data_IF_512503561993
#
_entry.id   IF_512503561993
#
_cell.length_a   1.000
_cell.length_b   1.000
_cell.length_c   1.000
_cell.angle_alpha   90.00
_cell.angle_beta   90.00
_cell.angle_gamma   90.00
#
_symmetry.space_group_name_H-M   'P 1'
#
loop_
_entity.id
_entity.type
_entity.pdbx_description
1 polymer ?
#
# COMPACT_ATOMS: atom_id res chain seq x y z
N UNK A 1 16.48 -5.32 -20.44
CA UNK A 1 15.73 -4.08 -20.05
C UNK A 1 15.43 -4.46 -18.62
N UNK A 2 15.12 -3.45 -17.80
CA UNK A 2 13.93 -3.52 -16.53
C UNK A 2 12.53 -3.10 -16.94
N UNK A 3 11.59 -4.21 -16.48
CA UNK A 3 10.58 -4.30 -16.38
C UNK A 3 9.78 -2.71 -16.56
N UNK A 4 8.96 -1.91 -16.74
CA UNK A 4 8.58 -0.65 -16.46
C UNK A 4 7.94 -1.02 -14.98
N UNK A 5 6.96 -1.98 -14.61
CA UNK A 5 6.35 -2.02 -13.01
C UNK A 5 5.97 -3.34 -12.99
N UNK A 6 5.87 -3.57 -12.15
CA UNK A 6 5.52 -4.88 -11.10
C UNK A 6 4.50 -5.17 -9.91
N UNK A 7 3.51 -5.72 -10.37
CA UNK A 7 2.38 -5.32 -9.26
C UNK A 7 2.56 -6.22 -8.40
N UNK A 8 2.89 -6.00 -6.78
CA UNK A 8 3.13 -6.97 -5.80
C UNK A 8 2.09 -7.23 -4.41
N UNK A 9 1.87 -8.59 -4.42
CA UNK A 9 0.06 -8.10 -4.15
C UNK A 9 0.79 -9.42 -2.38
N UNK A 10 0.69 -8.56 -1.56
CA UNK A 10 0.80 -9.26 -0.17
C UNK A 10 -0.64 -10.35 -0.07
N UNK A 11 0.12 -11.31 0.82
CA UNK A 11 -1.35 -12.45 1.39
C UNK A 11 -0.98 -12.92 2.61
N UNK A 12 -1.68 -12.40 3.58
CA UNK A 12 -1.43 -12.96 4.66
C UNK A 12 -1.36 -13.91 5.21
N UNK A 13 -1.32 -15.28 4.73
CA UNK A 13 -1.27 -16.68 5.21
C UNK A 13 -2.42 -17.06 5.68
N UNK A 14 -3.88 -16.55 5.49
CA UNK A 14 -4.52 -16.49 6.21
C UNK A 14 -5.52 -16.92 4.93
N UNK A 15 -6.96 -17.78 4.82
CA UNK A 15 -7.62 -18.03 3.78
C UNK A 15 -8.42 -16.25 3.18
N UNK A 16 -8.19 -16.38 2.15
CA UNK A 16 -8.82 -14.96 1.31
C UNK A 16 -10.55 -15.09 1.50
N UNK A 17 -10.86 -13.96 2.19
CA UNK A 17 -12.03 -13.48 2.31
C UNK A 17 -12.68 -13.18 0.87
N UNK A 18 -14.43 -13.12 1.04
CA UNK A 18 -14.99 -12.84 -0.84
C UNK A 18 -14.34 -11.88 -1.01
N UNK A 19 -14.28 -10.77 -0.17
CA UNK A 19 -14.12 -9.31 -0.29
C UNK A 19 -12.24 -9.20 -1.11
N UNK A 20 -11.89 -9.89 -0.62
CA UNK A 20 -10.27 -9.89 -1.14
C UNK A 20 -10.12 -10.93 -2.09
N UNK A 21 -10.94 -11.93 -2.72
CA UNK A 21 -11.22 -12.50 -3.65
C UNK A 21 -11.13 -11.59 -4.70
N UNK A 22 -12.20 -11.00 -5.01
CA UNK A 22 -12.83 -10.19 -5.49
C UNK A 22 -11.66 -9.34 -5.91
N UNK A 23 -11.19 -8.30 -4.70
CA UNK A 23 -10.02 -7.43 -5.31
C UNK A 23 -8.85 -7.61 -6.22
N UNK A 24 -8.23 -9.58 -5.51
CA UNK A 24 -7.61 -10.25 -6.12
C UNK A 24 -7.55 -10.50 -7.56
N UNK A 25 -8.80 -10.88 -8.10
CA UNK A 25 -9.66 -11.03 -9.39
C UNK A 25 -9.39 -9.80 -10.24
N UNK A 26 -9.68 -9.07 -9.60
CA UNK A 26 -10.04 -7.76 -10.40
C UNK A 26 -8.75 -7.18 -10.68
N UNK A 27 -7.76 -6.93 -9.82
CA UNK A 27 -6.19 -6.67 -10.08
C UNK A 27 -5.50 -7.78 -11.01
N UNK A 28 -6.02 -8.78 -11.17
CA UNK A 28 -5.39 -9.58 -12.18
C UNK A 28 -5.72 -9.45 -13.50
N UNK A 29 -7.09 -9.22 -13.63
CA UNK A 29 -8.18 -8.72 -14.68
C UNK A 29 -7.32 -7.67 -15.29
N UNK A 30 -7.22 -6.36 -14.27
CA UNK A 30 -7.44 -5.38 -15.02
C UNK A 30 -5.68 -4.47 -15.25
N UNK A 31 -4.79 -5.63 -14.84
CA UNK A 31 -3.28 -5.49 -14.53
C UNK A 31 -2.45 -6.41 -15.31
N UNK A 32 -2.93 -7.41 -16.15
CA UNK A 32 -2.74 -8.51 -16.59
C UNK A 32 -1.44 -8.00 -17.50
N UNK A 33 -1.22 -6.78 -17.44
CA UNK A 33 0.02 -6.52 -18.89
C UNK A 33 1.11 -6.72 -18.06
N UNK A 34 1.06 -6.68 -17.03
CA UNK A 34 2.13 -6.64 -15.82
C UNK A 34 2.37 -7.88 -15.35
N UNK A 35 3.33 -7.75 -15.09
CA UNK A 35 4.03 -9.47 -14.09
C UNK A 35 3.37 -8.97 -12.74
N UNK A 36 2.99 -9.94 -12.27
CA UNK A 36 1.88 -9.93 -11.21
C UNK A 36 2.70 -10.80 -10.11
N UNK A 37 3.32 -10.71 -8.92
CA UNK A 37 4.33 -11.72 -8.11
C UNK A 37 3.31 -11.36 -6.98
N UNK A 38 2.62 -12.74 -5.88
CA UNK A 38 2.16 -12.92 -4.98
C UNK A 38 3.31 -12.70 -3.94
N UNK A 39 3.16 -12.25 -2.90
CA UNK A 39 4.32 -12.25 -1.37
C UNK A 39 3.77 -13.18 -0.25
N UNK A 40 3.87 -13.91 0.14
CA UNK A 40 3.75 -14.86 1.29
C UNK A 40 4.32 -15.26 1.82
N UNK A 41 3.81 -15.57 3.06
CA UNK A 41 4.94 -16.05 4.27
C UNK A 41 5.49 -17.54 3.78
N UNK A 42 6.25 -18.25 4.26
CA UNK A 42 6.54 -19.20 3.60
C UNK A 42 5.49 -20.15 4.30
N UNK A 43 5.24 -21.42 3.51
CA UNK A 43 4.62 -22.03 3.82
C UNK A 43 2.94 -22.12 4.05
N UNK A 44 2.81 -20.24 3.42
CA UNK A 44 1.30 -20.32 2.58
C UNK A 44 0.98 -21.20 1.87
N UNK A 45 -0.37 -21.84 1.36
CA UNK A 45 -0.70 -22.39 0.64
C UNK A 45 -1.96 -21.74 0.10
N UNK A 46 -2.32 -21.38 -1.12
CA UNK A 46 -3.20 -20.66 -1.59
C UNK A 46 -3.74 -21.66 -2.81
N UNK A 47 -3.18 -22.64 -3.08
CA UNK A 47 -3.32 -23.08 -4.46
C UNK A 47 -5.10 -23.88 -4.20
N UNK A 48 -5.29 -24.82 -3.12
CA UNK A 48 -6.22 -25.24 -3.06
C UNK A 48 -7.69 -24.54 -2.42
N UNK A 49 -7.63 -22.99 -2.25
CA UNK A 49 -9.07 -22.61 -1.98
C UNK A 49 -8.76 -21.47 -4.05
N UNK A 50 -7.85 -20.83 -4.25
CA UNK A 50 -7.46 -20.36 -5.69
C UNK A 50 -6.65 -20.74 -6.46
N UNK A 51 -7.03 -21.89 -7.36
CA UNK A 51 -6.14 -22.58 -8.10
C UNK A 51 -5.42 -22.01 -9.46
N UNK A 52 -6.15 -21.24 -9.57
CA UNK A 52 -5.28 -20.27 -11.04
C UNK A 52 -3.73 -19.57 -10.18
N UNK A 53 -4.15 -19.80 -8.78
CA UNK A 53 -2.94 -18.58 -8.04
C UNK A 53 -1.90 -19.48 -8.27
N UNK A 54 -1.50 -20.28 -8.97
CA UNK A 54 -0.44 -21.64 -9.49
C UNK A 54 0.44 -20.83 -10.42
N UNK A 55 -0.34 -20.19 -11.73
CA UNK A 55 -0.33 -19.18 -12.97
C UNK A 55 0.52 -18.06 -12.88
N UNK A 56 0.93 -17.72 -10.91
CA UNK A 56 1.15 -16.37 -10.80
C UNK A 56 2.56 -16.27 -9.66
N UNK A 57 3.81 -15.68 -10.17
CA UNK A 57 4.94 -15.85 -9.37
C UNK A 57 4.98 -15.90 -8.02
N UNK A 58 5.71 -16.51 -7.28
CA UNK A 58 5.17 -16.34 -5.80
C UNK A 58 7.11 -16.06 -4.97
N UNK A 59 6.81 -14.80 -4.35
CA UNK A 59 8.09 -14.72 -3.30
C UNK A 59 7.91 -15.00 -2.08
N UNK A 60 8.51 -15.29 -1.33
CA UNK A 60 7.79 -15.97 -0.26
C UNK A 60 9.00 -15.48 0.96
N UNK A 61 8.64 -15.01 2.37
CA UNK A 61 9.90 -14.61 3.29
C UNK A 61 9.34 -15.30 4.86
N UNK A 62 10.45 -15.36 5.43
CA UNK A 62 10.40 -15.58 6.89
C UNK A 62 9.47 -14.94 7.29
N UNK A 63 8.66 -14.89 8.71
CA UNK A 63 8.37 -14.33 9.24
C UNK A 63 8.98 -14.34 11.01
N UNK A 64 9.19 -13.33 11.54
CA UNK A 64 10.00 -13.35 12.30
C UNK A 64 9.53 -13.75 13.64
N UNK A 65 9.91 -14.82 14.37
CA UNK A 65 9.24 -15.34 15.68
C UNK A 65 8.63 -14.25 16.40
N UNK A 66 7.59 -14.00 17.04
CA UNK A 66 6.87 -13.48 17.97
C UNK A 66 7.30 -11.57 17.86
N UNK A 67 6.72 -11.64 16.20
CA UNK A 67 5.81 -10.25 15.52
C UNK A 67 4.82 -10.07 16.04
N UNK A 68 4.55 -8.65 16.41
CA UNK A 68 2.91 -8.33 17.09
C UNK A 68 2.71 -7.58 15.99
N UNK A 69 3.60 -6.97 14.93
CA UNK A 69 3.26 -6.04 13.95
C UNK A 69 3.14 -7.57 12.39
N UNK A 70 2.23 -6.49 11.63
CA UNK A 70 1.95 -7.20 10.20
C UNK A 70 3.05 -7.65 9.34
N UNK A 71 2.99 -8.90 9.43
CA UNK A 71 4.46 -9.22 8.57
C UNK A 71 5.38 -8.71 7.05
N UNK A 72 3.82 -7.96 6.69
CA UNK A 72 4.16 -6.97 5.17
C UNK A 72 4.81 -6.13 5.99
N UNK A 73 4.85 -5.08 7.23
CA UNK A 73 5.29 -3.81 7.35
C UNK A 73 6.68 -4.06 7.35
N UNK A 74 7.27 -5.02 8.26
CA UNK A 74 8.90 -4.96 7.82
C UNK A 74 9.44 -5.32 7.27
N UNK A 75 8.38 -6.09 5.99
CA UNK A 75 9.07 -6.62 4.76
C UNK A 75 9.17 -5.30 3.14
N UNK A 76 8.24 -4.27 3.49
CA UNK A 76 8.25 -3.03 2.63
C UNK A 76 8.98 -1.92 3.13
N UNK A 77 9.96 -2.34 4.54
CA UNK A 77 10.69 -1.38 4.50
C UNK A 77 12.02 -1.89 4.26
N UNK A 78 11.87 -3.72 4.17
CA UNK A 78 13.38 -4.34 4.25
C UNK A 78 14.28 -3.71 2.91
N UNK A 79 15.35 -3.75 2.78
CA UNK A 79 16.53 -3.83 1.66
C UNK A 79 16.02 -5.02 0.63
N UNK A 80 15.84 -5.85 1.21
CA UNK A 80 15.80 -7.58 0.68
C UNK A 80 14.75 -7.54 -0.25
N UNK A 81 13.65 -6.56 -0.08
CA UNK A 81 11.82 -6.70 -1.21
C UNK A 81 13.10 -6.02 -1.92
N UNK A 82 13.28 -4.87 -1.99
CA UNK A 82 13.79 -4.10 -2.87
C UNK A 82 14.69 -4.73 -4.41
N UNK A 83 15.54 -5.40 -3.41
CA UNK A 83 16.67 -5.93 -4.08
C UNK A 83 16.23 -7.47 -4.92
N UNK A 84 15.06 -7.84 -4.54
CA UNK A 84 14.01 -9.26 -5.41
C UNK A 84 13.88 -8.91 -6.51
N UNK A 85 13.30 -7.23 -6.51
CA UNK A 85 12.60 -6.85 -7.64
C UNK A 85 13.43 -5.31 -8.37
N UNK A 86 14.76 -5.76 -8.12
CA UNK A 86 15.75 -5.03 -8.97
C UNK A 86 15.63 -5.06 -10.68
N UNK A 87 15.07 -5.85 -10.96
CA UNK A 87 14.51 -5.73 -12.16
C UNK A 87 13.00 -5.20 -13.24
N UNK A 88 12.95 -4.57 -12.34
CA UNK A 88 11.36 -3.52 -12.52
C UNK A 88 12.17 -1.99 -11.49
N UNK A 89 11.67 -1.59 -12.60
CA UNK A 89 11.72 0.01 -12.48
C UNK A 89 10.86 1.06 -11.28
N UNK A 90 9.61 0.08 -11.23
CA UNK A 90 8.70 0.04 -9.81
C UNK A 90 7.82 -0.67 -9.63
N UNK A 91 7.22 -1.30 -8.77
CA UNK A 91 6.38 -2.12 -8.01
C UNK A 91 5.07 -1.33 -7.61
N UNK A 92 4.12 -1.81 -8.25
CA UNK A 92 2.68 -1.45 -7.29
C UNK A 92 2.48 -2.18 -6.28
N UNK A 93 2.71 -1.62 -4.84
CA UNK A 93 2.20 -2.56 -3.77
C UNK A 93 0.49 -2.41 -3.67
N UNK A 94 0.04 -4.00 -3.92
CA UNK A 94 -1.66 -3.51 -4.01
C UNK A 94 -1.85 -4.68 -2.92
N UNK A 95 -2.58 -4.36 -1.51
CA UNK A 95 -2.83 -5.07 -0.60
C UNK A 95 -4.60 -5.34 -0.66
N UNK A 96 -5.31 -6.22 -0.38
CA UNK A 96 -6.47 -6.59 -0.94
C UNK A 96 -7.42 -5.67 -0.20
N UNK A 97 -7.06 -4.73 0.10
CA UNK A 97 -8.18 -3.62 0.80
C UNK A 97 -8.12 -3.06 -0.21
N UNK A 98 -7.85 -2.88 -1.02
CA UNK A 98 -8.10 -2.20 -2.35
C UNK A 98 -8.09 -2.76 -3.70
N UNK A 99 -9.15 -1.71 -4.82
CA UNK A 99 -9.70 -2.29 -6.00
C UNK A 99 -9.00 -1.32 -6.98
N UNK A 100 -8.61 -1.89 -7.93
CA UNK A 100 -8.15 -1.26 -9.56
C UNK A 100 -9.08 -1.03 -9.95
N UNK A 101 -9.82 0.18 -10.32
CA UNK A 101 -10.93 0.75 -11.64
C UNK A 101 -9.95 0.48 -12.85
N UNK A 102 -9.18 1.02 -13.08
CA UNK A 102 -8.29 0.93 -14.54
C UNK A 102 -6.96 0.75 -14.61
N UNK A 103 -6.85 0.28 -16.06
CA UNK A 103 -5.17 0.53 -16.39
C UNK A 103 -4.71 1.38 -16.43
N UNK A 104 -4.66 2.65 -15.48
CA UNK A 104 -3.75 3.51 -15.32
C UNK A 104 -2.13 3.63 -15.20
N UNK A 105 -0.89 2.12 -15.13
CA UNK A 105 -0.22 2.05 -14.41
C UNK A 105 0.90 2.46 -15.03
N UNK A 106 0.63 2.74 -16.30
CA UNK A 106 1.73 2.99 -17.06
C UNK A 106 2.05 4.68 -17.09
N UNK A 107 1.09 5.13 -17.20
CA UNK A 107 0.38 6.69 -16.69
C UNK A 107 1.43 7.26 -15.65
N UNK A 108 0.72 6.33 -14.44
CA UNK A 108 1.26 6.69 -13.13
C UNK A 108 2.66 6.48 -13.37
N UNK A 109 3.62 5.45 -13.48
CA UNK A 109 5.01 5.21 -13.87
C UNK A 109 5.76 6.39 -14.58
N UNK A 110 5.03 7.34 -15.73
CA UNK A 110 5.45 8.52 -16.40
C UNK A 110 5.40 9.36 -15.85
N UNK A 111 4.71 9.48 -14.57
CA UNK A 111 4.88 10.67 -13.79
C UNK A 111 5.92 11.19 -13.19
N UNK A 112 6.57 10.65 -13.11
CA UNK A 112 8.42 10.40 -12.36
C UNK A 112 7.84 11.08 -11.04
N UNK A 113 7.25 9.97 -10.09
CA UNK A 113 6.88 10.31 -8.62
C UNK A 113 7.87 8.77 -8.20
N UNK A 114 8.60 9.31 -7.51
CA UNK A 114 9.61 8.13 -6.71
C UNK A 114 8.72 7.28 -5.77
N UNK A 115 7.72 8.07 -5.35
CA UNK A 115 6.12 7.57 -4.22
C UNK A 115 5.42 8.23 -4.49
N UNK A 116 4.44 7.09 -4.28
CA UNK A 116 2.88 7.54 -4.45
C UNK A 116 2.12 6.72 -3.80
N UNK A 117 0.98 6.84 -2.79
CA UNK A 117 0.07 6.03 -2.36
C UNK A 117 -1.00 6.86 -1.96
N UNK A 118 -2.12 5.64 -1.84
CA UNK A 118 -3.33 6.48 -1.10
C UNK A 118 -3.44 7.69 -0.21
N UNK A 119 -3.89 8.02 -0.20
CA UNK A 119 -4.21 9.03 0.82
C UNK A 119 -4.98 8.59 2.10
N UNK A 120 -4.49 8.25 3.08
CA UNK A 120 -4.78 7.40 4.54
C UNK A 120 -6.08 8.30 5.07
N UNK A 121 -7.22 7.88 5.24
CA UNK A 121 -8.87 7.67 5.47
C UNK A 121 -8.90 9.29 6.53
N UNK A 122 -8.79 10.45 5.88
CA UNK A 122 -8.65 11.38 6.65
C UNK A 122 -10.02 12.06 6.66
N UNK A 123 -10.84 11.88 7.66
CA UNK A 123 -12.09 12.87 7.63
C UNK A 123 -11.63 14.44 7.05
N UNK A 124 -12.54 15.42 6.79
CA UNK A 124 -11.81 16.35 6.46
C UNK A 124 -11.27 17.75 7.05
N UNK A 125 -11.35 17.20 8.41
CA UNK A 125 -10.85 18.30 9.18
C UNK A 125 -10.30 18.26 10.63
N UNK A 126 -9.56 16.79 10.49
CA UNK A 126 -8.52 17.08 11.64
C UNK A 126 -6.86 17.44 11.24
N UNK A 127 -6.27 17.70 12.21
CA UNK A 127 -4.87 18.40 12.16
C UNK A 127 -4.17 17.10 11.87
N UNK A 128 -4.24 16.24 11.38
CA UNK A 128 -3.48 14.68 10.67
C UNK A 128 -1.77 14.61 10.42
N UNK A 129 -2.07 15.66 9.11
CA UNK A 129 -1.17 16.08 8.54
C UNK A 129 0.03 16.93 8.81
N UNK A 130 -0.14 17.89 10.12
CA UNK A 130 0.73 18.64 10.95
C UNK A 130 0.67 17.70 11.63
N UNK A 131 0.35 16.69 12.49
CA UNK A 131 0.49 15.79 13.50
C UNK A 131 1.38 14.58 13.00
N UNK A 132 1.05 14.00 11.97
CA UNK A 132 2.48 12.84 11.17
C UNK A 132 3.65 13.50 11.19
N UNK A 133 3.28 14.81 10.42
CA UNK A 133 4.92 15.61 10.38
C UNK A 133 5.33 16.45 11.58
N UNK A 134 4.88 16.26 12.81
CA UNK A 134 5.29 16.72 14.36
C UNK A 134 5.60 15.50 14.94
N UNK A 135 5.03 14.38 15.03
CA UNK A 135 4.82 13.22 15.28
C UNK A 135 5.79 12.42 15.10
N UNK A 136 6.64 12.54 13.56
CA UNK A 136 8.04 11.39 12.79
C UNK A 136 9.43 12.37 13.41
N UNK A 137 8.79 13.44 14.24
CA UNK A 137 9.85 13.78 15.27
C UNK A 137 9.92 13.41 16.61
N UNK A 138 9.69 12.04 16.69
CA UNK A 138 10.04 11.13 18.26
C UNK A 138 9.63 11.50 19.32
N UNK A 139 8.85 12.33 19.70
CA UNK A 139 8.06 13.02 21.22
C UNK A 139 6.75 12.95 20.86
N UNK A 140 5.89 12.53 20.60
CA UNK A 140 4.24 12.33 20.32
C UNK A 140 3.10 12.86 21.58
N UNK A 141 2.47 13.71 21.77
CA UNK A 141 1.23 13.49 22.28
C UNK A 141 -0.20 13.69 22.17
N UNK A 142 -0.06 12.35 20.52
CA UNK A 142 -1.42 12.29 19.98
C UNK A 142 -2.16 11.36 20.56
N UNK A 143 -3.13 10.79 20.26
CA UNK A 143 -3.05 9.42 20.45
C UNK A 143 -3.56 8.46 19.55
N UNK A 144 -2.86 7.35 20.40
CA UNK A 144 -2.46 6.53 19.18
C UNK A 144 -3.90 6.17 18.26
N UNK A 145 -5.41 5.93 18.49
CA UNK A 145 -6.06 5.50 17.81
C UNK A 145 -6.67 7.19 16.56
N UNK A 146 -5.87 8.10 16.84
CA UNK A 146 -6.14 9.28 15.97
C UNK A 146 -5.25 8.82 14.81
N UNK A 147 -3.52 8.11 15.13
CA UNK A 147 -3.03 7.95 13.99
C UNK A 147 -3.30 6.45 13.84
N UNK A 148 -3.86 5.77 14.20
CA UNK A 148 -4.47 4.33 13.26
C UNK A 148 -5.45 4.64 12.33
N UNK A 149 -6.27 5.97 13.01
CA UNK A 149 -7.62 6.40 11.45
C UNK A 149 -6.53 7.09 10.56
N UNK A 150 -5.69 7.76 10.89
CA UNK A 150 -4.87 8.65 9.84
C UNK A 150 -3.78 7.97 8.98
N UNK A 151 -3.93 6.61 8.94
CA UNK A 151 -3.02 5.60 8.57
C UNK A 151 -3.78 4.74 7.68
N UNK A 152 -4.80 4.48 7.91
CA UNK A 152 -5.69 3.36 7.91
C UNK A 152 -6.16 3.06 6.36
N UNK A 153 -5.95 1.85 5.62
CA UNK A 153 -7.12 2.15 4.18
C UNK A 153 -5.88 2.48 3.01
N UNK A 154 -4.96 2.77 3.69
CA UNK A 154 -3.70 3.64 1.90
C UNK A 154 -4.00 2.12 1.23
N UNK A 155 -3.72 0.98 1.45
CA UNK A 155 -4.14 -0.30 0.67
C UNK A 155 -3.00 -0.30 -0.31
N UNK A 156 -2.96 0.84 -1.11
CA UNK A 156 -2.12 0.62 -2.67
C UNK A 156 -1.16 1.70 -2.68
N UNK A 157 0.27 1.51 -3.18
CA UNK A 157 1.28 2.43 -2.98
C UNK A 157 2.21 1.88 -4.72
N UNK A 158 2.49 3.16 -5.63
CA UNK A 158 3.79 2.58 -6.53
C UNK A 158 4.64 3.28 -6.19
N UNK A 159 5.66 2.85 -6.34
CA UNK A 159 7.19 2.97 -5.38
C UNK A 159 8.57 2.47 -6.55
N UNK A 160 9.35 3.41 -6.51
CA UNK A 160 10.25 3.38 -7.68
C UNK A 160 11.34 2.67 -7.05
N UNK A 161 11.52 1.45 -7.27
CA UNK A 161 12.83 0.23 -6.82
C UNK A 161 13.86 0.51 -6.09
N UNK A 162 14.91 1.39 -6.90
CA UNK A 162 15.93 2.08 -6.31
C UNK A 162 15.79 3.13 -5.75
N UNK A 163 15.06 3.80 -6.05
CA UNK A 163 14.81 5.22 -5.14
C UNK A 163 14.47 4.60 -3.22
N UNK A 164 13.33 3.43 -3.53
CA UNK A 164 13.03 3.33 -1.77
C UNK A 164 14.16 2.47 -1.60
N UNK A 165 14.67 1.65 -2.02
CA UNK A 165 15.97 1.20 -1.53
C UNK A 165 17.41 1.91 -1.19
N UNK A 166 17.70 2.76 -2.05
CA UNK A 166 18.40 3.96 -1.23
C UNK A 166 17.73 4.62 -0.24
N UNK A 167 16.70 4.77 -0.48
CA UNK A 167 16.05 5.73 0.90
C UNK A 167 15.84 4.85 1.89
N UNK A 168 15.72 3.34 2.05
CA UNK A 168 15.69 2.30 3.31
C UNK A 168 17.61 2.07 3.57
N UNK A 169 18.13 1.83 2.83
CA UNK A 169 19.57 1.79 3.49
C UNK A 169 20.25 3.04 3.99
N UNK A 170 19.84 4.27 3.66
CA UNK A 170 20.20 5.64 4.57
C UNK A 170 19.84 5.68 6.13
N UNK A 171 18.26 5.01 5.68
CA UNK A 171 17.83 5.27 7.33
C UNK A 171 17.37 4.14 8.08
N UNK A 172 18.48 3.46 7.69
CA UNK A 172 18.27 2.08 8.46
C UNK A 172 17.90 1.82 9.92
N UNK A 173 18.44 3.19 10.62
CA UNK A 173 18.61 2.77 12.22
C UNK A 173 16.98 3.72 12.49
N UNK A 174 16.84 5.04 11.71
CA UNK A 174 15.62 5.36 12.24
C UNK A 174 14.00 4.17 11.48
N UNK A 175 14.28 3.35 10.44
CA UNK A 175 13.55 2.12 10.51
C UNK A 175 13.24 1.40 11.54
N UNK A 176 14.51 1.09 11.72
CA UNK A 176 14.80 0.02 13.17
C UNK A 176 13.72 0.63 14.31
N UNK A 177 14.21 1.92 14.89
CA UNK A 177 13.82 2.63 15.93
C UNK A 177 12.29 2.55 15.99
N UNK A 178 11.82 2.87 14.42
CA UNK A 178 10.14 2.80 14.49
C UNK A 178 9.53 1.42 14.19
N UNK A 179 10.18 0.27 13.91
CA UNK A 179 9.95 -1.19 13.73
C UNK A 179 9.86 -1.68 15.54
N UNK A 180 11.15 -1.42 16.40
CA UNK A 180 11.02 -1.56 17.61
C UNK A 180 10.05 -0.86 18.83
N UNK A 181 9.29 0.60 18.15
CA UNK A 181 8.16 0.97 19.02
C UNK A 181 6.96 0.27 19.19
N UNK A 182 6.81 -0.34 20.44
CA UNK A 182 5.83 -1.08 21.49
C UNK A 182 4.50 -0.35 21.22
N UNK A 183 4.87 1.42 21.57
CA UNK A 183 3.66 2.42 21.41
C UNK A 183 2.87 2.21 20.16
N UNK A 184 3.42 2.03 19.24
CA UNK A 184 2.93 2.44 17.58
C UNK A 184 2.61 1.01 17.24
N UNK A 185 2.27 -0.27 18.16
CA UNK A 185 2.08 -1.52 17.60
C UNK A 185 0.26 -1.43 17.54
N UNK A 186 0.27 -2.35 15.96
CA UNK A 186 -1.12 -2.39 15.21
C UNK A 186 -1.47 -1.00 14.29
N UNK A 187 -0.33 -0.52 14.46
CA UNK A 187 -0.22 0.87 13.39
C UNK A 187 0.40 0.40 12.33
N UNK A 188 -0.04 0.73 10.52
CA UNK A 188 0.83 0.75 9.78
C UNK A 188 1.99 1.65 9.92
N UNK A 189 2.94 0.91 10.14
CA UNK A 189 4.53 1.43 10.10
C UNK A 189 5.05 1.57 8.62
N UNK A 190 4.77 0.99 7.57
CA UNK A 190 5.48 1.07 6.46
C UNK A 190 4.44 2.59 6.02
N UNK A 191 3.02 2.91 5.85
CA UNK A 191 2.51 3.97 5.98
C UNK A 191 3.27 5.22 7.05
N UNK A 192 3.35 4.83 7.68
CA UNK A 192 3.78 5.60 8.94
C UNK A 192 5.55 6.59 8.33
N UNK A 193 6.38 5.49 7.98
CA UNK A 193 7.38 6.33 7.59
C UNK A 193 7.06 6.65 6.29
N UNK A 194 6.72 6.63 5.28
CA UNK A 194 6.42 7.00 3.91
C UNK A 194 5.72 8.35 3.61
N UNK A 195 5.12 8.44 4.45
CA UNK A 195 4.09 9.70 4.77
C UNK A 195 4.89 10.67 5.23
N UNK A 196 5.40 10.97 6.50
CA UNK A 196 5.81 11.81 7.19
C UNK A 196 7.40 11.90 7.07
N UNK A 197 8.26 11.03 6.75
CA UNK A 197 9.88 11.28 6.09
C UNK A 197 9.82 11.13 4.73
N UNK A 198 8.91 10.60 3.71
CA UNK A 198 9.50 10.91 2.39
C UNK A 198 10.15 11.99 1.86
N UNK A 199 9.91 13.19 2.53
CA UNK A 199 10.40 14.34 2.07
C UNK A 199 11.57 14.86 2.40
N UNK A 200 11.34 14.90 3.41
CA UNK A 200 12.70 14.78 4.79
C UNK A 200 13.81 13.96 4.79
N UNK A 201 13.24 12.83 3.43
CA UNK A 201 14.95 11.61 3.55
C UNK A 201 16.19 12.12 2.96
N UNK A 202 16.78 11.17 2.82
CA UNK A 202 18.17 11.95 2.06
C UNK A 202 18.49 10.28 1.14
N UNK A 203 18.38 11.10 0.37
CA UNK A 203 17.74 11.70 -1.08
C UNK A 203 16.34 11.99 -0.89
N UNK A 204 15.94 13.28 -0.61
CA UNK A 204 13.95 13.08 -0.43
C UNK A 204 13.63 12.83 -1.71
N UNK A 205 12.44 11.86 -1.78
CA UNK A 205 11.95 11.45 -2.38
C UNK A 205 10.76 12.36 -3.35
N UNK A 206 10.19 12.27 -4.72
CA UNK A 206 9.64 12.98 -5.39
C UNK A 206 8.21 12.45 -5.14
N UNK A 207 7.61 13.24 -3.88
CA UNK A 207 6.25 12.69 -3.86
C UNK A 207 5.07 13.62 -4.21
N UNK A 208 3.90 13.22 -5.03
CA UNK A 208 3.02 14.47 -5.18
C UNK A 208 2.39 14.82 -4.23
N UNK A 209 1.61 16.18 -4.95
CA UNK A 209 0.29 17.21 -4.01
C UNK A 209 -1.04 16.33 -3.52
N UNK A 210 -1.48 16.74 -2.87
CA UNK A 210 -2.98 15.64 -2.46
C UNK A 210 -3.73 15.47 -3.45
N UNK A 211 -4.07 16.45 -4.27
CA UNK A 211 -4.86 16.42 -5.34
C UNK A 211 -4.13 15.27 -6.21
N UNK A 212 -3.06 15.39 -6.80
CA UNK A 212 -2.83 14.46 -7.61
C UNK A 212 -2.68 13.00 -7.25
N UNK A 213 -2.68 12.26 -5.57
CA UNK A 213 -3.02 11.66 -4.91
C UNK A 213 -4.46 10.89 -5.12
N UNK A 214 -5.47 12.09 -4.73
CA UNK A 214 -6.80 11.59 -4.59
C UNK A 214 -7.24 11.06 -6.44
N UNK A 215 -6.47 11.41 -7.41
CA UNK A 215 -6.35 10.93 -8.68
C UNK A 215 -6.12 9.96 -8.63
N UNK A 216 -4.74 9.42 -7.74
CA UNK A 216 -4.18 8.39 -8.55
C UNK A 216 -5.42 7.04 -7.46
N UNK A 217 -5.98 7.49 -6.38
CA UNK A 217 -6.56 6.56 -5.98
C UNK A 217 -7.47 7.30 -4.40
N UNK A 218 -8.82 6.70 -3.85
CA UNK A 218 -9.61 7.47 -2.89
C UNK A 218 -9.73 6.43 -1.82
N UNK A 219 -9.28 6.45 -0.97
CA UNK A 219 -9.95 6.30 0.27
C UNK A 219 -11.20 5.95 0.65
N UNK A 220 -12.31 5.07 0.46
CA UNK A 220 -13.36 5.12 0.88
C UNK A 220 -13.54 5.20 1.84
N UNK A 221 -13.24 5.11 3.07
CA UNK A 221 -13.99 5.86 4.05
C UNK A 221 -13.68 7.67 4.16
N UNK A 222 -13.42 8.13 3.40
CA UNK A 222 -13.06 9.52 3.00
C UNK A 222 -14.38 9.85 2.36
N UNK A 223 -14.98 8.70 1.47
CA UNK A 223 -16.70 9.58 1.08
C UNK A 223 -17.49 9.27 1.78
N UNK A 224 -17.64 8.99 2.95
CA UNK A 224 -18.87 8.84 3.95
C UNK A 224 -19.90 8.06 3.60
N UNK A 225 -20.81 8.31 4.04
CA UNK A 225 -22.22 7.51 3.76
C UNK A 225 -22.75 7.81 2.06
N UNK A 226 -21.82 9.17 1.00
CA UNK A 226 -21.93 8.90 -0.32
C UNK A 226 -21.74 7.78 -1.38
N UNK A 227 -20.59 6.85 -0.71
CA UNK A 227 -20.21 5.93 -1.00
C UNK A 227 -21.11 5.13 -2.17
N UNK A 228 -21.05 5.15 -3.40
CA UNK A 228 -21.78 4.42 -4.52
C UNK A 228 -23.21 5.57 -4.92
N UNK A 229 -23.10 6.57 -4.27
CA UNK A 229 -24.16 7.64 -5.23
C UNK A 229 -23.45 8.67 -6.09
N UNK A 230 -21.85 8.70 -5.38
CA UNK A 230 -21.13 9.88 -6.64
C UNK A 230 -20.41 9.01 -7.52
N UNK A 231 -20.54 9.34 -8.40
CA UNK A 231 -19.82 9.18 -9.55
C UNK A 231 -18.82 10.12 -9.55
N UNK A 232 -17.38 9.25 -9.32
CA UNK A 232 -16.19 10.27 -9.35
C UNK A 232 -15.78 10.34 -10.86
N UNK A 233 -15.91 11.57 -11.36
CA UNK A 233 -15.17 11.92 -12.49
C UNK A 233 -14.11 13.04 -12.53
N UNK A 234 -12.58 12.63 -13.40
CA UNK A 234 -12.43 11.87 -13.58
C UNK A 234 -12.64 10.13 -12.79
N UNK A 235 -12.82 8.65 -12.64
CA UNK A 235 -12.60 7.70 -12.30
C UNK A 235 -11.26 7.99 -11.64
N UNK A 236 -11.06 7.64 -10.52
CA UNK A 236 -9.55 7.26 -9.57
C UNK A 236 -8.66 6.04 -10.46
N UNK A 237 -7.88 5.80 -10.27
CA UNK A 237 -7.19 4.59 -10.57
C UNK A 237 -7.37 3.08 -9.86
N UNK A 238 -7.84 3.95 -8.65
CA UNK A 238 -7.98 2.84 -7.59
C UNK A 238 -8.87 3.30 -6.48
N UNK A 239 -9.63 2.57 -5.83
CA UNK A 239 -10.53 2.42 -4.91
C UNK A 239 -9.63 1.87 -3.40
N UNK A 240 -9.37 2.20 -2.19
CA UNK A 240 -8.88 1.41 -1.07
C UNK A 240 -9.44 1.71 0.56
N UNK A 241 -9.23 1.14 1.54
CA UNK A 241 -9.77 1.40 2.83
C UNK A 241 -11.09 0.31 2.68
N UNK A 242 -11.86 -0.58 1.74
CA UNK A 242 -12.31 -1.46 1.60
C UNK A 242 -12.63 -2.21 2.90
N UNK A 243 -12.08 -2.11 3.76
CA UNK A 243 -12.32 -2.99 5.45
C UNK A 243 -13.95 -2.75 5.76
N UNK A 244 -14.91 -3.41 5.41
CA UNK A 244 -15.84 -3.26 5.65
C UNK A 244 -17.10 -3.38 4.58
N UNK A 245 -16.55 -3.42 3.54
CA UNK A 245 -17.43 -2.90 1.88
C UNK A 245 -17.48 -4.67 1.05
N UNK A 246 -18.67 -4.71 0.66
CA UNK A 246 -19.23 -6.22 0.18
C UNK A 246 -18.63 -5.66 -1.25
N UNK A 247 -18.29 -6.70 -2.32
CA UNK A 247 -17.81 -7.30 -3.54
C UNK A 247 -18.39 -6.17 -4.34
N UNK A 248 -20.49 -6.44 -4.77
CA UNK A 248 -21.22 -5.50 -5.13
C UNK A 248 -21.09 -3.81 -4.67
N UNK A 249 -20.51 -3.54 -3.70
CA UNK A 249 -20.79 -2.04 -3.17
C UNK A 249 -19.48 -1.65 -4.09
N UNK A 250 -18.08 -2.13 -3.71
CA UNK A 250 -17.63 -1.21 -5.04
C UNK A 250 -17.15 -2.08 -6.36
N UNK A 251 -17.57 -2.83 -6.78
CA UNK A 251 -18.02 -3.17 -7.59
C UNK A 251 -19.17 -2.30 -8.83
N UNK A 252 -19.96 -1.82 -7.82
CA UNK A 252 -20.43 -0.65 -8.46
C UNK A 252 -20.04 0.53 -9.21
N UNK A 253 -19.12 0.98 -8.82
CA UNK A 253 -18.48 1.66 -9.42
C UNK A 253 -17.78 1.82 -10.82
N UNK A 254 -17.97 0.48 -11.28
CA UNK A 254 -17.17 0.13 -12.94
C UNK A 254 -18.59 0.58 -13.88
N UNK A 255 -19.98 0.66 -13.02
CA UNK A 255 -21.01 1.02 -14.26
C UNK A 255 -21.45 2.52 -14.44
#
# INVERSE_FOLDING_TARGET
MKELATVVVPLSGAPLTEREMASLRRCREVLHAYPIVLVTPHGANYQAEVPWLSDLDQYTFEVPPGSTNSPWESHFLSDDLYERFAWSEFILVHQLNSYVVSDELHYWCKQGYDYIQALPGLVPQSRSAQVLEQELGLKTKVPLPQLAQAVAGTGLSLRRVERMRRAIRNNKRKIYELLSDRTLSGLDKDVLFWEGLSRRLWPPLRVPTPVVRQRFSVNVASLGTSFGQQVLSPNPFALTGLDGWSPEQFASYLN
#
